data_IF_958484351633
#
_entry.id   IF_958484351633
#
_cell.length_a   1.000
_cell.length_b   1.000
_cell.length_c   1.000
_cell.angle_alpha   90.00
_cell.angle_beta   90.00
_cell.angle_gamma   90.00
#
_symmetry.space_group_name_H-M   'P 1'
#
loop_
_entity.id
_entity.type
_entity.pdbx_description
1 polymer ?
#
# COMPACT_ATOMS: atom_id res chain seq x y z
N UNK A 1 20.13 -2.29 -3.37
CA UNK A 1 19.26 -2.23 -1.77
C UNK A 1 18.06 -1.62 -2.43
N UNK A 2 17.18 -1.69 -1.91
CA UNK A 2 15.96 -1.48 -2.15
C UNK A 2 15.14 -0.44 -0.78
N UNK A 3 14.64 0.60 -1.54
CA UNK A 3 14.14 1.39 -0.45
C UNK A 3 12.84 2.44 -1.12
N UNK A 4 11.54 1.81 0.07
CA UNK A 4 10.86 2.98 -0.38
C UNK A 4 10.56 3.79 0.29
N UNK A 5 9.53 5.34 -0.74
CA UNK A 5 9.62 6.51 0.25
C UNK A 5 8.02 6.62 -0.10
N UNK A 6 7.19 7.33 0.92
CA UNK A 6 5.63 7.37 0.82
C UNK A 6 6.15 8.85 0.20
N UNK A 7 5.78 9.19 -0.73
CA UNK A 7 5.84 10.47 -1.48
C UNK A 7 3.91 11.62 -1.11
N UNK A 8 3.41 10.25 -1.21
CA UNK A 8 1.84 10.92 -0.98
C UNK A 8 0.81 9.93 -0.09
N UNK A 9 1.07 10.60 1.47
CA UNK A 9 0.12 10.01 2.54
C UNK A 9 -1.59 9.97 2.76
N UNK A 10 -1.76 8.87 2.87
CA UNK A 10 -3.37 8.67 3.36
C UNK A 10 -3.37 10.10 4.30
N UNK A 11 -4.93 10.81 4.35
CA UNK A 11 -4.79 11.70 5.26
C UNK A 11 -6.16 11.49 6.35
N UNK A 12 -7.23 10.70 5.48
CA UNK A 12 -8.67 9.80 5.53
C UNK A 12 -9.06 9.21 4.86
N UNK A 13 -9.88 8.11 5.71
CA UNK A 13 -10.86 7.43 5.09
C UNK A 13 -12.09 7.19 5.63
N UNK A 14 -13.00 6.88 4.64
CA UNK A 14 -14.83 6.75 5.12
C UNK A 14 -14.63 5.33 5.78
N UNK A 15 -14.93 4.79 6.63
CA UNK A 15 -15.87 3.00 7.04
C UNK A 15 -16.83 3.09 5.97
N UNK A 16 -16.77 1.96 5.51
CA UNK A 16 -18.40 1.17 4.55
C UNK A 16 -18.74 0.45 5.47
N UNK A 17 -18.86 0.09 6.41
CA UNK A 17 -19.01 -1.44 7.55
C UNK A 17 -19.40 -2.48 6.81
N UNK A 18 -21.34 -2.41 6.61
CA UNK A 18 -21.55 -4.16 5.96
C UNK A 18 -22.24 -3.64 4.72
N UNK A 19 -21.77 -2.06 4.27
CA UNK A 19 -22.36 -1.42 2.63
C UNK A 19 -21.19 -1.06 1.69
N UNK A 20 -21.05 -2.76 1.08
CA UNK A 20 -19.95 -2.67 0.10
C UNK A 20 -20.12 -1.78 -1.15
N UNK A 21 -21.18 -1.19 -1.50
CA UNK A 21 -21.15 -0.58 -2.33
C UNK A 21 -21.26 1.38 -2.03
N UNK A 22 -20.71 1.10 -0.91
CA UNK A 22 -20.66 2.66 -0.52
C UNK A 22 -19.07 2.84 0.06
N UNK A 23 -18.30 2.13 -0.42
CA UNK A 23 -16.92 2.43 -0.33
C UNK A 23 -16.24 3.36 -0.64
N UNK A 24 -15.48 4.12 0.23
CA UNK A 24 -14.72 5.23 -0.13
C UNK A 24 -13.22 4.71 -0.64
N UNK A 25 -12.51 5.42 -1.65
CA UNK A 25 -10.99 5.04 -0.97
C UNK A 25 -10.57 6.26 -0.21
N UNK A 26 -9.45 5.92 0.41
CA UNK A 26 -8.40 6.68 1.50
C UNK A 26 -8.22 7.75 0.76
N UNK A 27 -8.20 8.86 0.62
CA UNK A 27 -8.06 10.52 0.05
C UNK A 27 -6.92 10.56 1.40
N UNK A 28 -5.71 11.62 0.15
CA UNK A 28 -5.50 11.31 -0.96
C UNK A 28 -5.28 9.79 -1.36
N UNK A 29 -4.78 9.08 -2.58
CA UNK A 29 -4.34 7.94 -2.54
C UNK A 29 -3.01 7.95 -2.11
N UNK A 30 -2.64 6.75 -1.79
CA UNK A 30 -1.12 6.71 -0.98
C UNK A 30 -0.17 6.87 -2.85
N UNK A 31 1.05 7.32 -2.32
CA UNK A 31 1.70 7.34 -3.66
C UNK A 31 3.30 6.88 -2.90
N UNK A 32 4.02 5.86 -3.29
CA UNK A 32 4.94 5.49 -3.03
C UNK A 32 6.54 4.90 -4.39
N UNK A 33 7.55 6.14 -4.08
CA UNK A 33 8.42 6.01 -4.81
C UNK A 33 9.13 4.87 -4.75
N UNK A 34 9.83 3.71 -5.66
CA UNK A 34 10.79 3.20 -5.65
C UNK A 34 12.22 3.53 -5.70
N UNK A 35 13.30 3.23 -4.61
CA UNK A 35 14.80 3.90 -5.24
C UNK A 35 15.99 2.11 -4.80
N UNK A 36 16.02 2.29 -6.48
CA UNK A 36 16.90 0.85 -6.43
C UNK A 36 18.70 1.63 -6.65
N UNK A 37 19.35 0.90 -5.97
CA UNK A 37 20.69 1.13 -5.94
C UNK A 37 21.88 -0.32 -5.64
N UNK A 38 22.81 -0.27 -6.41
CA UNK A 38 23.79 -0.85 -6.17
C UNK A 38 24.83 -1.08 -5.07
N UNK A 39 25.39 -2.31 -4.65
CA UNK A 39 26.10 -2.62 -3.49
C UNK A 39 27.43 -1.32 -3.14
N UNK A 40 27.41 -0.26 -4.21
CA UNK A 40 28.85 0.19 -3.88
C UNK A 40 27.49 1.63 -4.47
N UNK A 41 26.07 1.84 -4.26
CA UNK A 41 25.25 2.98 -4.17
C UNK A 41 25.12 3.67 -5.61
N UNK A 42 25.86 3.12 -6.69
CA UNK A 42 25.74 3.20 -8.44
C UNK A 42 24.07 3.41 -8.85
N UNK A 43 23.27 3.33 -9.68
CA UNK A 43 22.09 3.47 -10.06
C UNK A 43 22.61 1.89 -10.82
N UNK A 44 21.23 1.30 -10.95
CA UNK A 44 21.07 -0.43 -11.38
C UNK A 44 20.47 -0.78 -12.45
N UNK A 45 21.07 -1.76 -13.46
CA UNK A 45 19.82 -1.70 -14.73
C UNK A 45 18.22 -2.00 -14.12
N UNK A 46 17.89 -1.27 -13.69
CA UNK A 46 15.95 -1.42 -13.59
C UNK A 46 15.32 -2.40 -13.92
N UNK A 47 15.54 -2.23 -15.32
CA UNK A 47 14.55 -3.13 -16.42
C UNK A 47 14.80 -4.52 -16.16
N UNK A 48 15.32 -4.89 -15.59
CA UNK A 48 15.89 -6.52 -14.74
C UNK A 48 15.19 -6.83 -13.97
N UNK A 49 15.13 -6.23 -12.91
CA UNK A 49 14.58 -6.33 -11.54
C UNK A 49 12.49 -6.10 -11.18
N UNK A 50 12.39 -4.48 -11.98
CA UNK A 50 11.17 -4.41 -11.57
C UNK A 50 10.07 -5.51 -12.28
N UNK A 51 9.90 -6.21 -13.20
CA UNK A 51 9.34 -7.28 -14.16
C UNK A 51 8.67 -8.32 -12.46
N UNK A 52 9.97 -8.17 -11.73
CA UNK A 52 9.54 -9.20 -10.39
C UNK A 52 9.56 -8.56 -9.32
N UNK A 53 9.32 -7.31 -8.73
CA UNK A 53 8.67 -6.71 -7.77
C UNK A 53 7.15 -6.14 -7.56
N UNK A 54 6.45 -6.20 -6.40
CA UNK A 54 5.50 -5.57 -6.09
C UNK A 54 5.35 -5.17 -5.27
N UNK A 55 4.67 -3.96 -4.96
CA UNK A 55 4.15 -3.44 -3.54
C UNK A 55 3.05 -4.00 -3.13
N UNK A 56 3.08 -4.25 -1.73
CA UNK A 56 1.51 -4.80 -0.74
C UNK A 56 1.13 -3.76 0.74
N UNK A 57 0.02 -3.33 0.22
CA UNK A 57 -0.22 -2.37 1.45
C UNK A 57 -0.61 -3.94 2.23
N UNK A 58 -0.40 -3.56 3.54
CA UNK A 58 -1.37 -3.84 4.77
C UNK A 58 -1.17 -3.03 5.77
N UNK A 59 -2.63 -3.41 6.67
CA UNK A 59 -3.35 -2.07 7.49
C UNK A 59 -2.71 -2.65 8.88
N UNK A 60 -1.71 -1.92 9.58
CA UNK A 60 -1.37 -1.84 10.68
C UNK A 60 -2.39 -0.74 12.02
N UNK A 61 -2.20 -1.43 13.71
CA UNK A 61 -2.74 -0.51 14.45
C UNK A 61 -2.31 1.08 14.32
N UNK A 62 -2.92 1.87 15.22
CA UNK A 62 -2.70 2.94 15.47
C UNK A 62 -1.22 3.12 15.94
N UNK A 63 -0.86 2.20 16.30
CA UNK A 63 0.98 2.56 17.06
C UNK A 63 1.99 1.65 16.23
N UNK A 64 1.44 0.87 15.46
CA UNK A 64 2.49 0.64 13.90
C UNK A 64 2.54 -0.79 14.42
N UNK A 65 2.27 -1.30 15.23
CA UNK A 65 3.00 -2.76 15.35
C UNK A 65 2.16 -3.78 15.27
N UNK A 66 1.02 -3.45 14.97
CA UNK A 66 0.12 -4.94 14.76
C UNK A 66 -0.69 -5.00 13.75
N UNK A 67 -0.36 -6.17 12.51
CA UNK A 67 -1.42 -6.33 11.41
C UNK A 67 -2.98 -6.36 11.87
N UNK A 68 -3.69 -5.98 11.26
CA UNK A 68 -5.26 -5.56 11.21
C UNK A 68 -5.64 -5.79 10.16
N UNK A 69 -5.18 -6.54 9.13
CA UNK A 69 -6.07 -6.59 8.00
C UNK A 69 -7.26 -7.31 8.32
N UNK A 70 -7.38 -8.47 9.16
CA UNK A 70 -8.56 -8.81 9.65
C UNK A 70 -9.33 -9.15 10.59
N UNK A 71 -10.38 -8.76 11.09
CA UNK A 71 -11.06 -9.25 12.75
C UNK A 71 -11.82 -10.32 13.10
N UNK A 72 -11.21 -11.19 13.58
CA UNK A 72 -12.30 -12.24 13.59
C UNK A 72 -13.90 -12.24 14.09
N UNK A 73 -15.09 -13.28 13.57
CA UNK A 73 -15.86 -12.80 13.08
C UNK A 73 -16.50 -12.84 15.21
N UNK A 74 -17.70 -11.82 15.57
CA UNK A 74 -18.01 -11.40 16.36
C UNK A 74 -18.50 -12.93 17.72
N UNK A 75 -19.20 -13.91 16.57
CA UNK A 75 -19.50 -15.46 17.28
C UNK A 75 -18.18 -16.16 17.27
N UNK A 76 -17.16 -16.12 16.57
CA UNK A 76 -16.07 -16.96 16.24
C UNK A 76 -16.60 -17.84 15.36
N UNK A 77 -18.03 -18.06 15.22
CA UNK A 77 -18.08 -19.11 13.54
C UNK A 77 -18.38 -18.40 12.63
N UNK A 78 -17.75 -18.37 11.33
CA UNK A 78 -17.88 -17.81 9.64
C UNK A 78 -16.42 -17.04 9.39
N UNK A 79 -16.21 -16.52 8.24
CA UNK A 79 -15.09 -16.13 8.01
C UNK A 79 -14.44 -14.82 8.38
N UNK A 80 -13.45 -14.60 8.92
CA UNK A 80 -12.87 -13.17 9.08
C UNK A 80 -13.24 -12.13 8.54
N UNK A 81 -13.42 -11.11 8.83
CA UNK A 81 -13.78 -9.65 8.40
C UNK A 81 -13.11 -9.39 7.92
N UNK A 82 -12.22 -8.99 6.49
CA UNK A 82 -11.24 -8.34 5.97
C UNK A 82 -11.70 -6.66 6.36
N UNK A 83 -10.69 -5.74 6.89
CA UNK A 83 -10.92 -4.01 7.09
C UNK A 83 -10.43 -3.88 6.03
N UNK A 84 -9.00 -3.88 5.36
CA UNK A 84 -8.68 -3.40 4.17
C UNK A 84 -8.99 -3.93 2.94
N UNK A 85 -9.51 -3.14 2.52
CA UNK A 85 -10.42 -2.87 1.30
C UNK A 85 -10.06 -2.62 -0.49
N UNK A 86 -10.08 -3.51 -1.41
CA UNK A 86 -9.27 -3.25 -2.44
C UNK A 86 -8.02 -3.74 -3.14
N UNK A 87 -7.80 -2.37 -3.93
CA UNK A 87 -6.72 -3.04 -4.75
C UNK A 87 -5.29 -2.59 -3.66
N UNK A 88 -5.21 -3.94 -3.23
CA UNK A 88 -3.48 -3.81 -2.40
C UNK A 88 -2.24 -4.31 -2.93
N UNK A 89 -2.50 -4.79 -3.82
CA UNK A 89 -1.16 -4.97 -4.76
C UNK A 89 -0.63 -3.77 -5.60
N UNK A 90 0.55 -3.43 -5.68
CA UNK A 90 0.35 -2.40 -7.06
C UNK A 90 2.26 -2.52 -7.72
N UNK A 91 1.86 -2.88 -9.09
CA UNK A 91 3.33 -3.24 -9.92
C UNK A 91 3.59 -1.83 -10.27
N UNK A 92 5.31 -1.57 -10.21
CA UNK A 92 6.60 -0.94 -10.74
C UNK A 92 5.70 -0.06 -11.67
N UNK A 93 5.81 1.57 -11.26
CA UNK A 93 5.71 2.43 -12.75
C UNK A 93 6.71 3.63 -13.04
N UNK A 94 7.11 3.58 -14.16
CA UNK A 94 7.84 4.68 -14.41
C UNK A 94 6.95 5.99 -14.36
N UNK A 95 6.59 7.11 -14.18
CA UNK A 95 5.92 8.31 -13.89
C UNK A 95 7.16 9.46 -14.01
N UNK A 96 6.34 10.54 -13.96
CA UNK A 96 7.22 11.62 -13.87
C UNK A 96 6.40 12.34 -12.60
N UNK A 97 7.44 13.15 -11.74
CA UNK A 97 6.57 13.72 -10.32
C UNK A 97 6.21 15.01 -10.96
N UNK A 98 6.01 16.31 -10.26
CA UNK A 98 5.29 17.37 -10.47
C UNK A 98 6.75 18.42 -11.41
N UNK A 99 7.89 17.97 -10.57
CA UNK A 99 9.03 18.76 -11.11
C UNK A 99 9.38 18.08 -12.42
N UNK A 100 8.64 17.03 -13.11
CA UNK A 100 8.72 16.71 -14.48
C UNK A 100 10.35 15.37 -14.57
N UNK A 101 10.55 15.00 -13.22
CA UNK A 101 11.67 13.93 -13.00
C UNK A 101 11.38 12.83 -13.00
N UNK A 102 12.17 12.02 -13.34
CA UNK A 102 11.37 10.39 -13.67
C UNK A 102 12.00 9.63 -12.26
N UNK A 103 10.99 8.99 -12.23
CA UNK A 103 11.27 8.13 -10.97
C UNK A 103 10.06 6.63 -11.23
N UNK A 104 10.54 5.89 -10.55
CA UNK A 104 9.47 4.39 -10.21
C UNK A 104 8.35 4.51 -8.88
N UNK A 105 6.94 4.31 -9.04
CA UNK A 105 6.33 4.52 -8.06
C UNK A 105 5.37 3.25 -8.04
N UNK A 106 4.87 2.85 -6.95
CA UNK A 106 3.85 2.40 -6.85
C UNK A 106 2.27 3.54 -6.25
N UNK A 107 0.90 3.30 -6.93
CA UNK A 107 0.11 3.78 -7.11
C UNK A 107 -0.90 3.02 -6.09
N UNK A 108 -1.64 3.39 -5.09
CA UNK A 108 -2.78 2.54 -4.58
C UNK A 108 -4.21 3.71 -4.76
N UNK A 109 -4.81 3.72 -5.92
CA UNK A 109 -5.91 4.33 -6.20
C UNK A 109 -7.32 4.39 -5.00
N UNK A 110 -7.21 2.99 -5.01
CA UNK A 110 -8.57 2.12 -4.66
C UNK A 110 -8.26 1.47 -3.47
N UNK A 111 -7.89 2.04 -1.93
CA UNK A 111 -8.01 1.12 -1.01
C UNK A 111 -8.75 1.77 0.29
N UNK A 112 -9.54 1.14 0.32
CA UNK A 112 -10.71 1.43 1.62
C UNK A 112 -10.22 0.61 2.86
N UNK A 113 -11.07 1.42 3.76
CA UNK A 113 -11.13 0.56 5.46
C UNK A 113 -12.40 0.56 5.97
N UNK A 114 -12.71 -0.88 6.11
CA UNK A 114 -14.31 -1.21 6.80
C UNK A 114 -14.67 -0.43 8.00
N UNK A 115 -14.24 -0.40 8.87
CA UNK A 115 -14.43 0.10 10.26
C UNK A 115 -13.76 1.40 10.36
N UNK A 116 -14.44 2.09 11.56
CA UNK A 116 -13.87 3.54 12.10
C UNK A 116 -12.67 3.08 12.81
N UNK A 117 -11.55 3.75 13.03
CA UNK A 117 -10.75 3.65 13.50
C UNK A 117 -9.63 4.21 13.18
N UNK A 118 -8.42 4.17 14.26
CA UNK A 118 -6.99 4.87 14.11
C UNK A 118 -5.71 4.11 13.41
N UNK A 119 -5.20 3.82 12.23
CA UNK A 119 -4.53 3.19 11.39
C UNK A 119 -3.56 3.87 11.13
N UNK A 120 -2.42 2.71 10.53
CA UNK A 120 -1.32 2.97 10.13
C UNK A 120 -1.36 2.30 8.57
N UNK A 121 -1.06 2.36 7.39
CA UNK A 121 -0.39 1.64 6.44
C UNK A 121 0.66 1.53 6.18
N UNK A 122 1.39 0.39 6.19
CA UNK A 122 2.63 -0.40 5.78
C UNK A 122 2.62 -0.94 4.44
N UNK A 123 3.70 -0.18 3.66
CA UNK A 123 3.88 -0.81 2.31
C UNK A 123 4.80 -1.56 2.15
N UNK A 124 5.02 -3.19 1.71
CA UNK A 124 6.12 -4.08 2.07
C UNK A 124 6.38 -4.24 0.50
N UNK A 125 7.87 -4.26 0.17
CA UNK A 125 7.87 -4.16 -1.29
C UNK A 125 8.43 -5.96 -1.30
N UNK A 126 7.83 -6.67 -1.75
CA UNK A 126 7.80 -8.41 -2.32
C UNK A 126 8.48 -8.68 -3.48
N UNK A 127 9.38 -9.21 -3.61
CA UNK A 127 10.04 -9.48 -4.94
C UNK A 127 9.42 -11.56 -5.21
N UNK A 128 8.53 -11.63 -6.05
CA UNK A 128 8.02 -12.69 -7.08
C UNK A 128 9.29 -14.51 -7.48
N UNK A 129 8.75 -15.19 -6.72
CA UNK A 129 9.87 -15.82 -7.20
C UNK A 129 9.65 -17.01 -8.76
#
# INVERSE_FOLDING_TARGET
SYRLEVVQQPERAAEFTHRPLSRLPVAPPPIVQLHIRDQAGNPVNEDMELPFLVAHLTLLSEDGKTAVDSVPPPDGEGPSLRLLNGTLVSSPHYLRNLQGKRGIYFLFPDVSIRWRGRYCLAVLLVRLS
#
